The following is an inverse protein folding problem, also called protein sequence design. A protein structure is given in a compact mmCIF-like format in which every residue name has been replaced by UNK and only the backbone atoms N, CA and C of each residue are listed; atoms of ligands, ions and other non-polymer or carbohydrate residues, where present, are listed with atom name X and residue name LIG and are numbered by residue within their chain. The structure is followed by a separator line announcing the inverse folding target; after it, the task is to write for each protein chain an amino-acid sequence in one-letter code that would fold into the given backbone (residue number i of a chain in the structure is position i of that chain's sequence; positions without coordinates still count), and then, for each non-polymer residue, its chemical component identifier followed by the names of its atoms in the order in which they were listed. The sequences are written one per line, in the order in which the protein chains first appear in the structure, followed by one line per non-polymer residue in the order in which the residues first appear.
data_IF_108040036755
#
_entry.id   IF_108040036755
#
_cell.length_a   1.000
_cell.length_b   1.000
_cell.length_c   1.000
_cell.angle_alpha   90.00
_cell.angle_beta   90.00
_cell.angle_gamma   90.00
#
_symmetry.space_group_name_H-M   'P 1'
#
loop_
_entity.id
_entity.type
_entity.pdbx_description
1 polymer ?
#
# COMPACT_ATOMS: atom_id res chain seq x y z
N UNK A 1 -27.19 -0.63 18.44
CA UNK A 1 -26.24 -1.29 16.44
C UNK A 1 -26.33 0.25 15.90
N UNK A 2 -25.32 0.84 15.59
CA UNK A 2 -25.04 2.07 14.35
C UNK A 2 -25.61 1.70 13.43
N UNK A 3 -26.71 1.94 12.64
CA UNK A 3 -27.26 1.36 11.75
C UNK A 3 -25.57 2.19 10.63
N UNK A 4 -25.06 1.45 10.09
CA UNK A 4 -24.34 2.05 9.01
C UNK A 4 -25.11 2.24 7.50
N UNK A 5 -25.65 3.78 7.72
CA UNK A 5 -26.56 3.51 6.49
C UNK A 5 -25.29 4.36 5.32
N UNK A 6 -25.59 3.42 4.43
CA UNK A 6 -25.08 3.35 2.85
C UNK A 6 -24.84 5.43 2.40
N UNK A 7 -24.06 5.50 2.97
CA UNK A 7 -23.55 7.08 2.60
C UNK A 7 -23.44 6.76 1.25
N UNK A 8 -23.06 8.23 0.23
CA UNK A 8 -23.27 8.08 -1.00
C UNK A 8 -21.44 7.69 -1.31
N UNK A 9 -21.02 7.89 -0.29
CA UNK A 9 -19.07 7.52 -0.91
C UNK A 9 -19.15 5.67 -0.81
N UNK A 10 -20.38 5.11 -0.06
CA UNK A 10 -20.01 3.79 -0.52
C UNK A 10 -19.65 2.82 -2.02
N UNK A 11 -18.83 2.83 -2.40
CA UNK A 11 -18.99 2.22 -3.76
C UNK A 11 -19.77 1.08 -4.33
N UNK A 12 -20.78 1.16 -5.33
CA UNK A 12 -22.03 0.43 -5.18
C UNK A 12 -21.49 -1.31 -5.89
N UNK A 13 -19.89 -1.11 -6.19
CA UNK A 13 -19.28 -2.48 -6.40
C UNK A 13 -19.11 -3.18 -5.23
N UNK A 14 -18.90 -2.76 -3.68
CA UNK A 14 -18.88 -3.51 -2.84
C UNK A 14 -19.63 -4.05 -1.96
N UNK A 15 -20.86 -3.23 -2.33
CA UNK A 15 -22.16 -3.79 -1.68
C UNK A 15 -22.25 -3.78 -0.25
N UNK A 16 -21.39 -2.94 0.57
CA UNK A 16 -21.10 -3.54 2.05
C UNK A 16 -20.82 -2.16 2.72
N UNK A 17 -20.62 -2.40 3.85
CA UNK A 17 -20.73 -1.07 4.57
C UNK A 17 -18.84 -1.11 5.48
N UNK A 18 -17.64 -0.47 4.49
CA UNK A 18 -16.65 -0.42 4.87
C UNK A 18 -15.97 0.64 6.12
N UNK A 19 -15.50 0.02 7.18
CA UNK A 19 -15.08 0.88 8.30
C UNK A 19 -13.64 1.93 7.95
N UNK A 20 -13.99 3.15 8.14
CA UNK A 20 -12.84 3.68 7.47
C UNK A 20 -12.47 3.75 6.18
N UNK A 21 -13.65 3.48 5.42
CA UNK A 21 -13.20 3.51 3.86
C UNK A 21 -12.43 4.34 3.29
N UNK A 22 -10.91 4.26 2.35
CA UNK A 22 -10.47 5.32 2.16
C UNK A 22 -10.73 4.95 0.52
N UNK A 23 -10.81 4.54 -0.26
CA UNK A 23 -11.11 3.92 -1.50
C UNK A 23 -11.28 2.22 -1.83
N UNK A 24 -12.03 1.89 -2.89
CA UNK A 24 -12.07 0.84 -4.02
C UNK A 24 -10.78 0.64 -4.87
N UNK A 25 -9.72 -0.24 -4.42
CA UNK A 25 -8.85 -0.76 -5.30
C UNK A 25 -8.67 -1.80 -6.36
N UNK A 26 -8.77 -1.54 -7.73
CA UNK A 26 -8.71 -2.43 -8.60
C UNK A 26 -7.79 -3.18 -8.69
N UNK A 27 -6.58 -2.99 -8.44
CA UNK A 27 -5.52 -3.56 -8.53
C UNK A 27 -5.73 -5.33 -7.44
N UNK A 28 -6.35 -4.66 -6.21
CA UNK A 28 -6.58 -5.88 -5.24
C UNK A 28 -8.09 -6.27 -5.26
N UNK A 29 -8.61 -5.86 -6.04
CA UNK A 29 -10.37 -6.37 -6.35
C UNK A 29 -10.64 -6.07 -4.93
N UNK A 30 -10.75 -5.22 -4.14
CA UNK A 30 -11.25 -5.04 -3.06
C UNK A 30 -10.87 -3.38 -2.79
N UNK A 31 -11.97 -3.52 -1.37
CA UNK A 31 -11.94 -1.78 -0.56
C UNK A 31 -11.00 -2.09 0.20
N UNK A 32 -10.38 -1.03 0.68
CA UNK A 32 -9.32 -0.62 1.42
C UNK A 32 -9.83 0.50 2.77
N UNK A 33 -9.62 0.04 4.00
CA UNK A 33 -10.31 0.35 4.91
C UNK A 33 -9.42 0.23 5.97
N UNK A 34 -9.95 0.48 6.93
CA UNK A 34 -9.34 0.14 8.65
C UNK A 34 -8.79 -1.31 8.93
N UNK A 35 -9.64 -2.00 8.30
CA UNK A 35 -8.98 -3.60 8.55
C UNK A 35 -7.78 -4.13 7.47
N UNK A 36 -7.62 -3.68 6.56
CA UNK A 36 -6.76 -4.05 6.08
C UNK A 36 -5.67 -2.58 5.42
N UNK A 37 -6.11 -1.93 5.60
CA UNK A 37 -4.84 -0.51 5.87
C UNK A 37 -3.55 -1.04 5.95
N UNK A 38 -3.35 -1.82 7.04
CA UNK A 38 -1.67 -2.52 7.20
C UNK A 38 -1.25 -3.31 5.90
N UNK A 39 -2.12 -4.32 5.44
CA UNK A 39 -1.30 -4.82 4.25
C UNK A 39 -1.49 -4.02 3.26
N UNK A 40 -2.13 -3.22 2.82
CA UNK A 40 -2.30 -2.08 1.60
C UNK A 40 -0.54 -1.43 1.70
N UNK A 41 -0.28 -0.82 2.86
CA UNK A 41 0.55 -0.28 2.95
C UNK A 41 2.05 -0.90 3.03
N UNK A 42 2.06 -2.15 3.33
CA UNK A 42 3.17 -3.33 3.11
C UNK A 42 2.98 -3.77 1.80
N UNK A 43 1.66 -3.91 1.01
CA UNK A 43 1.90 -4.40 -0.66
C UNK A 43 2.31 -3.01 -1.52
N UNK A 44 2.02 -1.83 -0.91
CA UNK A 44 2.74 -0.57 -1.99
C UNK A 44 3.91 -0.48 -1.80
N UNK A 45 4.98 -0.46 -0.34
CA UNK A 45 5.55 -0.08 -0.05
C UNK A 45 6.64 -1.45 -0.13
N UNK A 46 6.35 -2.57 -0.32
CA UNK A 46 7.51 -3.63 -1.01
C UNK A 46 6.96 -3.83 -2.54
N UNK A 47 6.17 -3.40 -2.96
CA UNK A 47 6.12 -3.26 -4.36
C UNK A 47 7.04 -1.76 -4.86
N UNK A 48 6.90 -0.89 -4.29
CA UNK A 48 8.05 0.64 -4.56
C UNK A 48 9.22 0.16 -4.39
N UNK A 49 10.02 -1.10 -3.31
CA UNK A 49 11.27 -1.56 -2.95
C UNK A 49 11.81 -2.48 -4.13
N UNK A 50 10.71 -3.51 -4.73
CA UNK A 50 11.22 -4.26 -5.65
C UNK A 50 11.30 -3.49 -7.11
N UNK A 51 10.31 -2.70 -7.08
CA UNK A 51 11.01 -1.84 -8.14
C UNK A 51 11.92 -1.03 -8.46
N UNK A 52 11.97 -0.29 -7.27
CA UNK A 52 13.52 -0.22 -7.38
C UNK A 52 14.89 -0.98 -7.55
N UNK A 53 14.44 -1.98 -6.85
CA UNK A 53 15.36 -2.73 -7.00
C UNK A 53 15.58 -3.11 -8.68
N UNK A 54 14.81 -3.39 -9.33
CA UNK A 54 14.80 -3.87 -10.35
C UNK A 54 15.43 -2.74 -11.22
N UNK A 55 14.83 -1.41 -11.10
CA UNK A 55 16.16 -0.37 -11.39
C UNK A 55 17.00 -0.60 -11.64
N UNK A 56 17.81 -1.06 -10.24
CA UNK A 56 19.04 -0.46 -10.06
C UNK A 56 19.97 -1.77 -10.82
N UNK A 57 19.34 -3.00 -10.72
CA UNK A 57 19.80 -4.23 -11.71
C UNK A 57 19.98 -3.73 -12.80
N UNK A 58 18.89 -3.25 -13.92
CA UNK A 58 19.10 -2.77 -15.27
C UNK A 58 19.85 -1.60 -15.45
N UNK A 59 20.12 -0.87 -14.25
CA UNK A 59 21.28 0.02 -14.32
C UNK A 59 22.66 -0.79 -14.15
N UNK A 60 22.50 -1.70 -13.78
CA UNK A 60 23.96 -2.47 -13.39
C UNK A 60 24.36 -3.37 -15.17
N UNK A 61 22.99 -4.02 -15.34
CA UNK A 61 22.90 -4.72 -16.88
C UNK A 61 23.38 -3.15 -17.82
N UNK A 62 22.71 -2.24 -18.15
CA UNK A 62 22.81 -1.55 -18.97
C UNK A 62 24.84 -1.32 -19.25
N UNK A 63 25.26 -0.77 -17.60
CA UNK A 63 26.95 -0.43 -17.59
C UNK A 63 27.75 -1.70 -17.61
N UNK A 64 27.24 -2.64 -17.13
CA UNK A 64 28.46 -3.66 -17.17
C UNK A 64 28.15 -4.75 -18.46
N UNK A 65 27.04 -5.03 -18.82
CA UNK A 65 26.88 -5.70 -19.87
C UNK A 65 26.68 -5.32 -21.15
N UNK A 66 26.36 -4.20 -21.74
CA UNK A 66 25.78 -3.40 -22.35
C UNK A 66 26.86 -2.00 -23.28
N UNK A 67 27.53 -1.75 -22.32
CA UNK A 67 28.40 -0.88 -22.51
C UNK A 67 29.59 -1.27 -22.93
N UNK A 68 30.23 -2.87 -22.00
CA UNK A 68 31.53 -3.23 -21.92
C UNK A 68 31.71 -4.05 -23.42
N UNK A 69 30.93 -5.43 -23.23
CA UNK A 69 30.79 -6.47 -23.49
C UNK A 69 29.31 -7.14 -24.34
N UNK A 70 28.57 -6.51 -25.09
CA UNK A 70 27.26 -6.48 -25.71
C UNK A 70 27.58 -8.27 -25.84
N UNK A 71 28.06 -9.06 -26.83
CA UNK A 71 28.46 -9.75 -27.48
C UNK A 71 28.33 -11.39 -26.36
N UNK A 72 28.56 -11.13 -25.15
CA UNK A 72 28.90 -11.77 -24.04
C UNK A 72 28.01 -11.95 -22.78
N UNK A 73 27.55 -11.28 -22.71
CA UNK A 73 26.56 -10.87 -21.72
C UNK A 73 24.99 -11.61 -21.89
N UNK A 74 24.31 -11.33 -22.76
CA UNK A 74 22.71 -11.41 -23.57
C UNK A 74 22.56 -13.38 -23.60
N UNK A 75 21.30 -13.63 -22.44
CA UNK A 75 21.10 -14.89 -22.23
C UNK A 75 20.40 -15.44 -23.66
N UNK A 76 19.49 -14.19 -24.26
CA UNK A 76 19.03 -14.09 -25.51
C UNK A 76 19.84 -13.18 -26.44
N UNK A 77 19.08 -13.50 -27.79
CA UNK A 77 19.67 -12.89 -29.20
C UNK A 77 19.73 -11.20 -28.42
N UNK A 78 20.96 -10.54 -29.12
CA UNK A 78 20.66 -8.99 -28.97
C UNK A 78 19.58 -8.30 -29.36
N UNK A 79 19.07 -8.27 -30.24
CA UNK A 79 17.81 -7.58 -30.26
C UNK A 79 16.44 -7.86 -28.73
N UNK A 80 16.39 -9.16 -28.48
CA UNK A 80 15.39 -9.58 -27.69
C UNK A 80 15.91 -9.22 -26.32
N UNK A 81 17.33 -9.14 -26.32
CA UNK A 81 17.37 -8.74 -24.77
C UNK A 81 17.26 -6.78 -25.19
N UNK A 82 17.37 -6.04 -25.89
CA UNK A 82 17.03 -4.56 -25.94
C UNK A 82 15.57 -4.56 -25.95
N UNK A 83 14.60 -5.06 -25.96
CA UNK A 83 13.30 -5.42 -25.93
C UNK A 83 12.77 -5.37 -24.50
N UNK A 84 13.49 -6.70 -23.99
CA UNK A 84 12.79 -6.65 -22.85
C UNK A 84 13.59 -6.17 -21.59
N UNK A 85 15.15 -5.39 -21.81
CA UNK A 85 15.28 -4.43 -21.17
C UNK A 85 14.25 -2.82 -21.13
N UNK A 86 14.41 -2.83 -22.42
CA UNK A 86 13.03 -1.73 -22.52
C UNK A 86 11.54 -1.75 -21.91
N UNK A 87 11.09 -2.89 -22.01
CA UNK A 87 9.96 -2.83 -20.95
C UNK A 87 9.87 -3.05 -19.82
N UNK A 88 10.84 -4.05 -19.04
CA UNK A 88 10.91 -4.15 -17.95
C UNK A 88 11.31 -2.27 -17.29
N UNK A 89 12.07 -1.88 -18.06
CA UNK A 89 12.49 -0.66 -17.51
C UNK A 89 11.34 0.41 -17.38
N UNK A 90 10.53 0.71 -18.14
CA UNK A 90 9.24 1.39 -18.74
C UNK A 90 8.10 0.63 -17.68
N UNK A 91 7.88 -0.48 -16.92
CA UNK A 91 7.48 -1.29 -16.53
C UNK A 91 7.48 -0.79 -14.83
N UNK A 92 9.20 -1.26 -14.73
CA UNK A 92 9.45 -0.69 -13.35
C UNK A 92 9.26 0.51 -12.55
N UNK A 93 9.39 1.56 -13.55
CA UNK A 93 9.52 2.83 -13.37
C UNK A 93 8.16 3.18 -13.20
N UNK A 94 7.25 2.92 -14.11
CA UNK A 94 5.85 3.26 -14.16
C UNK A 94 5.44 2.82 -12.71
N UNK A 95 5.66 1.42 -12.23
CA UNK A 95 5.17 0.92 -10.76
C UNK A 95 5.85 1.36 -9.84
N UNK A 96 6.80 1.65 -9.83
CA UNK A 96 7.88 2.78 -8.78
C UNK A 96 7.17 3.97 -8.46
N UNK A 97 7.04 4.80 -9.32
CA UNK A 97 6.22 6.10 -9.12
C UNK A 97 4.52 5.64 -8.76
N UNK A 98 3.90 5.27 -9.35
CA UNK A 98 3.03 4.98 -8.90
C UNK A 98 3.01 4.26 -7.65
N UNK A 99 3.22 3.43 -6.92
CA UNK A 99 3.54 3.14 -5.67
C UNK A 99 3.87 3.75 -4.48
N UNK A 100 5.09 4.54 -5.08
CA UNK A 100 5.74 5.70 -4.30
C UNK A 100 4.61 6.80 -4.15
N UNK A 101 3.88 7.85 -5.26
CA UNK A 101 2.91 8.26 -4.44
C UNK A 101 1.76 7.57 -3.59
N UNK A 102 1.43 6.31 -4.23
CA UNK A 102 0.26 5.73 -2.98
C UNK A 102 0.72 5.48 -1.76
N UNK A 103 2.42 4.85 -1.32
CA UNK A 103 2.63 5.13 -0.25
C UNK A 103 2.59 6.07 0.35
N UNK A 104 3.11 7.48 -0.33
CA UNK A 104 3.40 8.87 0.37
C UNK A 104 2.11 9.11 0.85
N UNK A 105 0.63 9.33 0.22
CA UNK A 105 -0.44 9.37 0.51
C UNK A 105 -0.84 8.56 1.64
N UNK A 106 -0.96 6.86 1.89
CA UNK A 106 -1.13 6.25 2.74
C UNK A 106 -1.37 6.86 4.23
N UNK A 107 0.77 7.28 3.96
CA UNK A 107 1.17 8.01 5.14
C UNK A 107 0.80 9.09 5.63
N UNK A 108 0.55 9.72 4.64
CA UNK A 108 0.02 11.19 5.06
C UNK A 108 -1.30 11.08 5.97
N UNK A 109 -2.11 10.06 5.06
CA UNK A 109 -3.17 10.06 5.76
C UNK A 109 -3.15 9.50 7.09
N UNK A 110 -2.24 8.94 7.60
CA UNK A 110 -2.01 7.94 9.01
C UNK A 110 -1.58 9.15 9.56
N UNK A 111 -0.77 10.02 9.42
CA UNK A 111 -0.28 11.33 9.62
C UNK A 111 -1.51 12.26 10.48
N UNK A 112 -2.30 12.59 9.36
CA UNK A 112 -3.07 13.09 9.45
C UNK A 112 -4.25 12.77 10.24
N UNK A 113 -4.64 11.83 10.42
CA UNK A 113 -5.61 10.73 10.53
C UNK A 113 -7.00 10.94 9.98
N UNK A 114 -6.42 11.35 8.61
CA UNK A 114 -7.61 11.59 7.37
C UNK A 114 -7.84 10.56 6.74
N UNK A 115 -9.03 9.72 6.33
CA UNK A 115 -9.57 9.38 5.31
C UNK A 115 -9.24 9.92 3.95
N UNK A 116 -8.89 9.52 2.71
CA UNK A 116 -8.68 9.52 1.47
C UNK A 116 -10.12 11.07 1.42
N UNK A 117 -11.63 10.22 1.55
CA UNK A 117 -12.99 11.10 1.65
C UNK A 117 -12.95 12.41 2.62
N UNK A 118 -12.29 11.96 3.87
CA UNK A 118 -12.65 13.01 4.67
C UNK A 118 -11.61 13.92 4.08
N UNK A 119 -10.68 14.16 3.46
CA UNK A 119 -9.69 14.64 2.85
C UNK A 119 -10.59 15.99 1.60
N UNK A 120 -11.02 14.81 0.68
CA UNK A 120 -12.00 15.45 -0.27
C UNK A 120 -12.91 16.27 0.52
N UNK A 121 -13.72 16.09 1.23
CA UNK A 121 -14.48 16.39 2.01
C UNK A 121 -14.27 17.90 2.62
N UNK A 122 -13.38 18.31 3.09
CA UNK A 122 -12.34 19.51 3.97
C UNK A 122 -12.96 19.25 5.09
N UNK A 123 -13.43 18.28 5.68
CA UNK A 123 -13.78 18.25 7.04
C UNK A 123 -12.85 18.35 8.25
N UNK A 124 -12.14 19.43 8.57
CA UNK A 124 -11.10 19.33 9.69
C UNK A 124 -11.22 19.09 11.17
N UNK A 125 -11.33 17.82 11.33
CA UNK A 125 -11.70 17.77 12.79
C UNK A 125 -11.11 18.81 13.42
N UNK A 126 -12.08 19.38 14.21
CA UNK A 126 -11.80 20.11 15.28
C UNK A 126 -10.93 19.91 16.44
N UNK A 127 -9.28 19.71 16.57
CA UNK A 127 -8.84 20.18 17.37
C UNK A 127 -8.70 18.87 18.03
N UNK A 128 -7.95 17.78 17.77
CA UNK A 128 -7.63 16.74 18.52
C UNK A 128 -5.49 17.36 18.83
N UNK A 129 -5.72 17.24 19.78
CA UNK A 129 -4.18 17.37 20.30
C UNK A 129 -2.75 16.21 19.26
N UNK A 130 -1.58 17.19 18.90
CA UNK A 130 -0.93 17.17 18.10
C UNK A 130 -0.27 15.34 18.22
N UNK A 131 -0.89 14.61 17.26
CA UNK A 131 -0.32 13.48 18.17
C UNK A 131 0.55 12.84 17.02
N UNK A 132 2.08 12.62 17.80
CA UNK A 132 3.02 11.73 16.97
C UNK A 132 2.94 10.85 16.09
N UNK A 133 3.65 11.21 14.98
CA UNK A 133 3.01 10.05 13.95
C UNK A 133 3.88 8.71 14.29
N UNK A 134 4.49 8.11 15.56
CA UNK A 134 4.66 7.33 15.58
C UNK A 134 3.19 6.74 16.45
N UNK A 135 2.63 7.64 17.40
CA UNK A 135 1.59 7.34 17.57
C UNK A 135 0.21 6.97 16.91
N UNK A 136 0.47 7.49 15.64
CA UNK A 136 -0.40 7.36 14.52
C UNK A 136 -0.48 5.75 13.97
N UNK A 137 1.10 5.80 13.58
CA UNK A 137 1.47 4.31 12.92
C UNK A 137 1.49 3.30 13.91
N UNK A 138 1.26 3.17 15.51
CA UNK A 138 0.72 2.43 16.20
C UNK A 138 -0.58 2.06 16.62
N UNK A 139 -1.40 3.05 15.59
CA UNK A 139 -2.66 2.49 15.50
C UNK A 139 -3.03 1.73 14.35
N UNK A 140 -2.03 1.62 13.26
CA UNK A 140 -2.20 0.50 12.44
C UNK A 140 -1.78 -0.60 11.89
N UNK A 141 -0.33 -0.19 13.07
CA UNK A 141 0.72 -1.29 12.87
C UNK A 141 0.64 -2.42 14.07
N UNK A 142 -0.06 -1.99 15.22
CA UNK A 142 0.17 -2.58 16.88
C UNK A 142 1.03 -1.93 17.24
N UNK A 143 0.84 -1.72 18.44
CA UNK A 143 1.27 -1.33 19.93
C UNK A 143 2.74 -1.64 20.34
N UNK A 144 3.39 -2.50 20.05
CA UNK A 144 4.60 -3.25 19.81
C UNK A 144 5.24 -3.09 18.50
N UNK A 145 6.25 -2.06 18.69
CA UNK A 145 7.49 -1.91 17.58
C UNK A 145 7.97 -2.98 17.54
N UNK A 146 7.94 -3.64 15.80
CA UNK A 146 9.13 -4.71 15.81
C UNK A 146 9.00 -5.37 14.59
N UNK A 147 9.49 -6.74 13.82
CA UNK A 147 9.57 -7.60 12.67
C UNK A 147 7.93 -7.33 12.52
N UNK A 148 7.21 -7.17 13.60
CA UNK A 148 5.84 -7.99 13.44
C UNK A 148 5.03 -6.57 12.36
N UNK A 149 5.64 -5.83 12.40
CA UNK A 149 5.05 -3.97 11.50
C UNK A 149 5.33 -4.82 9.53
N UNK A 150 6.63 -5.44 9.70
CA UNK A 150 6.94 -5.58 8.60
C UNK A 150 6.28 -6.97 8.42
N UNK A 151 5.73 -7.98 8.36
CA UNK A 151 5.27 -9.41 7.98
C UNK A 151 3.99 -8.93 7.94
N UNK A 152 3.66 -9.30 6.68
CA UNK A 152 1.74 -9.31 6.59
C UNK A 152 1.43 -10.44 6.92
N UNK A 153 1.93 -11.50 7.89
CA UNK A 153 1.06 -12.43 8.53
C UNK A 153 0.57 -11.51 10.23
N UNK A 154 1.21 -11.05 10.55
CA UNK A 154 1.19 -10.80 11.91
C UNK A 154 -0.27 -9.37 11.76
N UNK A 155 -0.84 -9.75 12.38
CA UNK A 155 -2.38 -8.90 12.62
C UNK A 155 -2.07 -7.91 13.90
N UNK A 156 -2.73 -6.71 13.60
CA UNK A 156 -2.07 -5.91 14.44
C UNK A 156 -3.07 -5.95 16.11
N UNK A 157 -2.28 -5.88 17.07
CA UNK A 157 -2.63 -6.42 18.53
C UNK A 157 -3.47 -5.34 18.95
N UNK A 158 -4.58 -4.34 18.30
CA UNK A 158 -5.67 -3.68 18.77
C UNK A 158 -6.86 -4.28 18.08
N UNK A 159 -7.03 -5.56 17.69
CA UNK A 159 -8.03 -6.42 17.06
C UNK A 159 -8.86 -7.14 18.15
N UNK A 160 -7.65 -7.42 19.82
CA UNK A 160 -7.96 -7.93 20.79
C UNK A 160 -9.00 -7.36 21.85
N UNK A 161 -8.99 -5.94 21.99
CA UNK A 161 -10.11 -5.20 22.90
C UNK A 161 -11.33 -5.14 22.08
N UNK A 162 -11.59 -5.11 21.27
CA UNK A 162 -12.77 -4.46 20.60
C UNK A 162 -13.69 -6.40 20.11
N UNK A 163 -12.99 -7.08 20.06
CA UNK A 163 -13.96 -9.06 19.79
C UNK A 163 -14.34 -9.51 20.87
N UNK A 164 -13.67 -9.53 21.86
CA UNK A 164 -14.20 -10.69 23.34
C UNK A 164 -15.49 -10.33 23.94
N UNK A 165 -15.99 -9.65 23.25
CA UNK A 165 -17.64 -9.40 23.65
C UNK A 165 -19.08 -9.40 22.79
N UNK A 166 -18.23 -9.25 21.38
CA UNK A 166 -19.56 -9.95 20.40
C UNK A 166 -19.23 -10.29 19.32
N UNK A 167 -19.37 -11.40 18.84
CA UNK A 167 -19.55 -12.09 17.74
C UNK A 167 -19.15 -13.60 17.13
N UNK A 168 -20.15 -14.97 17.82
CA UNK A 168 -20.31 -15.75 17.55
C UNK A 168 -21.03 -16.11 15.75
N UNK A 169 -20.74 -16.79 14.95
CA UNK A 169 -21.31 -17.22 13.99
C UNK A 169 -20.83 -16.09 12.80
N UNK A 170 -20.66 -16.76 11.31
CA UNK A 170 -21.44 -18.09 10.87
C UNK A 170 -21.00 -17.54 9.52
N UNK A 171 -20.10 -18.85 8.70
CA UNK A 171 -19.85 -18.73 7.13
C UNK A 171 -19.47 -17.43 6.45
#
# INVERSE_FOLDING_TARGET
MSKCQATPSTPLICQRCIKRMDHHCMFVNNCVGQNNQKYFILFTSYTCIISMYTLIILYYHLTNCVATNWTACPAWSPPMTFVFVILLGLESFGFFIFTAVMTTIQFYCIYTDTTGIEFFKGKRRSSRSSMSFLCALKTVFGSRVGLQWLSPFSRPMNYITQNDEHITFDV
#
